data_IF_916253265576
#
_entry.id   IF_916253265576
#
_cell.length_a   1.000
_cell.length_b   1.000
_cell.length_c   1.000
_cell.angle_alpha   90.00
_cell.angle_beta   90.00
_cell.angle_gamma   90.00
#
_symmetry.space_group_name_H-M   'P 1'
#
loop_
_entity.id
_entity.type
_entity.pdbx_description
1 polymer ?
#
# COMPACT_ATOMS: atom_id res chain seq x y z
N UNK A 1 -5.90 -39.92 19.50
CA UNK A 1 -4.42 -39.14 18.95
C UNK A 1 -4.38 -38.66 17.76
N UNK A 2 -5.58 -38.83 17.03
CA UNK A 2 -5.86 -38.35 15.92
C UNK A 2 -6.64 -36.70 16.36
N UNK A 3 -7.28 -36.95 16.96
CA UNK A 3 -8.17 -35.49 17.16
C UNK A 3 -7.38 -33.97 17.67
N UNK A 4 -6.56 -34.50 18.26
CA UNK A 4 -5.20 -34.01 19.36
C UNK A 4 -4.66 -33.25 18.61
N UNK A 5 -4.16 -34.33 17.11
CA UNK A 5 -2.83 -33.82 15.69
C UNK A 5 -3.90 -32.78 15.43
N UNK A 6 -4.92 -32.59 14.91
CA UNK A 6 -5.97 -32.04 14.02
C UNK A 6 -6.25 -30.61 14.65
N UNK A 7 -6.50 -30.48 16.31
CA UNK A 7 -6.74 -29.36 17.09
C UNK A 7 -5.83 -28.49 17.01
N UNK A 8 -4.65 -28.85 17.15
CA UNK A 8 -3.87 -28.54 17.48
C UNK A 8 -3.06 -27.80 15.61
N UNK A 9 -3.36 -28.80 14.71
CA UNK A 9 -2.96 -28.31 13.53
C UNK A 9 -4.11 -26.35 13.36
N UNK A 10 -5.02 -27.20 13.67
CA UNK A 10 -6.09 -25.83 13.27
C UNK A 10 -6.19 -24.73 13.88
N UNK A 11 -5.39 -24.99 15.23
CA UNK A 11 -4.83 -23.53 15.96
C UNK A 11 -3.77 -23.23 15.54
N UNK A 12 -3.15 -23.36 14.91
CA UNK A 12 -1.59 -23.54 14.26
C UNK A 12 -1.99 -22.20 13.18
N UNK A 13 -2.75 -22.98 12.51
CA UNK A 13 -3.89 -22.19 10.94
C UNK A 13 -4.49 -21.21 11.69
N UNK A 14 -4.95 -20.43 12.46
CA UNK A 14 -5.27 -19.39 12.83
C UNK A 14 -4.98 -18.49 13.77
N UNK A 15 -3.88 -18.87 14.24
CA UNK A 15 -2.70 -18.37 15.15
C UNK A 15 -1.79 -17.14 13.90
N UNK A 16 -1.30 -18.20 12.51
CA UNK A 16 -0.78 -17.36 11.88
C UNK A 16 -1.48 -16.08 11.17
N UNK A 17 -2.64 -16.12 10.63
CA UNK A 17 -2.58 -15.31 10.54
C UNK A 17 -3.11 -14.00 11.54
N UNK A 18 -3.72 -14.42 12.87
CA UNK A 18 -3.66 -13.48 14.09
C UNK A 18 -2.49 -12.49 14.14
N UNK A 19 -0.89 -13.63 13.98
CA UNK A 19 0.06 -12.22 14.09
C UNK A 19 -0.11 -11.55 13.02
N UNK A 20 0.10 -12.13 11.61
CA UNK A 20 -0.13 -11.31 10.61
C UNK A 20 -1.20 -9.96 10.72
N UNK A 21 -1.98 -10.22 11.02
CA UNK A 21 -2.81 -8.78 11.31
C UNK A 21 -2.82 -7.36 12.98
N UNK A 22 -1.95 -8.12 13.39
CA UNK A 22 -1.15 -7.34 14.79
C UNK A 22 -0.10 -6.70 13.57
N UNK A 23 0.78 -7.37 13.42
CA UNK A 23 1.95 -6.71 12.65
C UNK A 23 1.24 -5.67 11.50
N UNK A 24 0.35 -6.20 10.58
CA UNK A 24 -0.24 -4.54 9.57
C UNK A 24 -1.09 -3.59 10.41
N UNK A 25 -2.08 -4.29 11.52
CA UNK A 25 -2.20 -2.89 12.64
C UNK A 25 -1.46 -2.05 12.83
N UNK A 26 -0.59 -2.74 13.68
CA UNK A 26 0.85 -1.82 13.89
C UNK A 26 1.52 -0.70 13.01
N UNK A 27 1.99 -1.60 11.83
CA UNK A 27 2.77 -0.60 11.03
C UNK A 27 1.39 0.45 10.35
N UNK A 28 0.13 -0.15 10.17
CA UNK A 28 -0.87 1.04 9.97
C UNK A 28 -0.93 2.05 10.40
N UNK A 29 -1.08 1.80 11.75
CA UNK A 29 -0.81 3.18 12.66
C UNK A 29 0.24 3.59 13.04
N UNK A 30 1.41 2.64 13.07
CA UNK A 30 2.94 3.65 12.53
C UNK A 30 2.70 5.16 11.57
N UNK A 31 2.32 4.29 10.34
CA UNK A 31 2.46 5.08 9.47
C UNK A 31 1.45 6.69 10.06
N UNK A 32 0.03 6.17 10.21
CA UNK A 32 -0.78 7.10 9.96
C UNK A 32 -0.29 8.13 10.99
N UNK A 33 0.32 8.00 12.08
CA UNK A 33 0.91 8.70 13.31
C UNK A 33 2.07 9.69 12.43
N UNK A 34 3.04 9.11 12.09
CA UNK A 34 4.19 9.70 11.58
C UNK A 34 3.31 10.61 10.42
N UNK A 35 2.26 10.35 9.69
CA UNK A 35 2.06 11.27 8.65
C UNK A 35 1.18 12.46 9.50
N UNK A 36 0.36 11.83 10.62
CA UNK A 36 0.05 13.25 11.14
C UNK A 36 0.71 13.99 11.72
N UNK A 37 1.78 14.18 12.20
CA UNK A 37 2.78 15.00 13.07
C UNK A 37 3.41 15.69 11.43
N UNK A 38 3.05 15.09 10.64
CA UNK A 38 3.95 16.52 9.30
C UNK A 38 2.79 17.57 8.85
N UNK A 39 1.76 16.58 8.95
CA UNK A 39 0.29 17.65 8.85
C UNK A 39 -0.10 18.64 9.54
N UNK A 40 0.60 18.55 10.27
CA UNK A 40 0.22 19.90 11.48
C UNK A 40 1.36 21.01 11.14
N UNK A 41 2.48 20.84 10.35
CA UNK A 41 3.26 22.29 9.78
C UNK A 41 2.03 22.64 8.69
N UNK A 42 2.02 22.25 7.88
CA UNK A 42 1.23 22.76 6.44
C UNK A 42 0.02 21.76 5.93
N UNK A 43 -0.82 22.93 6.08
CA UNK A 43 -2.24 22.93 5.61
C UNK A 43 -2.54 22.34 4.04
N UNK A 44 -3.60 22.35 3.46
CA UNK A 44 -4.29 21.92 2.88
C UNK A 44 -3.49 20.81 1.70
N UNK A 45 -4.48 19.86 1.49
CA UNK A 45 -5.06 19.07 0.36
C UNK A 45 -4.69 18.63 -0.66
N UNK A 46 -3.91 17.28 -0.34
CA UNK A 46 -3.24 16.69 -1.79
C UNK A 46 -2.36 15.12 -1.26
N UNK A 47 -2.89 15.04 -0.12
CA UNK A 47 -3.01 13.43 0.88
C UNK A 47 -3.74 12.11 0.54
N UNK A 48 -4.72 12.51 0.02
CA UNK A 48 -5.87 11.99 0.09
C UNK A 48 -5.83 10.23 -0.31
N UNK A 49 -5.20 9.92 -1.12
CA UNK A 49 -5.24 8.59 -1.31
C UNK A 49 -4.33 7.99 -0.61
N UNK A 50 -3.55 8.42 0.08
CA UNK A 50 -2.78 7.63 0.99
C UNK A 50 -3.59 7.74 2.43
N UNK A 51 -4.03 8.83 2.52
CA UNK A 51 -4.70 8.20 3.56
C UNK A 51 -5.93 7.61 3.37
N UNK A 52 -6.54 7.39 2.40
CA UNK A 52 -7.80 6.64 2.34
C UNK A 52 -6.83 4.86 2.27
N UNK A 53 -5.91 4.92 1.80
CA UNK A 53 -5.18 3.56 2.08
C UNK A 53 -4.62 3.01 3.49
N UNK A 54 -4.17 3.58 4.11
CA UNK A 54 -3.52 3.61 5.29
C UNK A 54 -5.21 3.35 6.22
N UNK A 55 -6.00 4.32 6.30
CA UNK A 55 -7.48 4.13 6.96
C UNK A 55 -8.37 2.16 6.50
N UNK A 56 -8.16 1.80 5.14
CA UNK A 56 -8.42 0.58 4.79
C UNK A 56 -7.52 -0.47 5.23
N UNK A 57 -6.13 -0.32 5.35
CA UNK A 57 -5.43 -1.40 5.53
C UNK A 57 -5.51 -1.14 7.52
N UNK A 58 -5.91 -0.22 8.15
CA UNK A 58 -6.34 0.04 9.89
C UNK A 58 -8.09 -1.15 9.59
N UNK A 59 -8.89 -0.93 8.61
CA UNK A 59 -9.52 -1.59 9.14
C UNK A 59 -10.08 -2.73 8.67
N UNK A 60 -9.21 -3.27 7.72
CA UNK A 60 -8.42 -4.73 7.43
C UNK A 60 -8.16 -5.97 8.21
N UNK A 61 -6.62 -5.31 8.99
CA UNK A 61 -6.01 -5.60 10.10
C UNK A 61 -7.08 -5.57 11.35
N UNK A 62 -8.33 -5.04 11.40
CA UNK A 62 -9.06 -4.96 12.58
C UNK A 62 -9.73 -6.10 12.46
N UNK A 63 -10.61 -6.20 11.45
CA UNK A 63 -11.05 -7.29 10.75
C UNK A 63 -10.55 -9.12 11.13
N UNK A 64 -9.44 -8.63 10.52
CA UNK A 64 -8.16 -10.22 10.67
C UNK A 64 -8.22 -10.17 12.58
N UNK A 65 -7.60 -9.33 13.07
CA UNK A 65 -7.45 -9.59 14.42
C UNK A 65 -9.05 -9.77 15.15
N UNK A 66 -9.95 -9.48 14.89
CA UNK A 66 -11.37 -10.22 15.54
C UNK A 66 -11.67 -11.40 15.45
N UNK A 67 -11.59 -11.79 13.78
CA UNK A 67 -12.00 -13.25 13.24
C UNK A 67 -10.95 -14.03 13.60
N UNK A 68 -9.58 -13.74 13.56
CA UNK A 68 -8.53 -15.01 14.13
C UNK A 68 -8.75 -14.67 15.76
N UNK A 69 -8.99 -13.70 16.49
CA UNK A 69 -9.29 -14.04 17.82
C UNK A 69 -10.96 -14.92 18.06
N UNK A 70 -11.81 -14.71 17.45
CA UNK A 70 -12.94 -15.42 17.66
C UNK A 70 -12.46 -17.18 16.82
N UNK A 71 -11.80 -17.14 15.72
CA UNK A 71 -11.78 -18.44 15.21
C UNK A 71 -10.10 -19.37 16.54
N UNK A 72 -9.63 -18.89 16.79
CA UNK A 72 -8.97 -19.52 18.01
C UNK A 72 -9.71 -20.01 19.71
N UNK A 73 -10.22 -18.57 19.94
CA UNK A 73 -11.08 -18.89 20.89
C UNK A 73 -12.12 -19.89 20.89
N UNK A 74 -12.97 -19.70 19.60
CA UNK A 74 -13.96 -21.03 19.17
C UNK A 74 -13.80 -22.34 19.05
N UNK A 75 -12.12 -22.56 18.88
CA UNK A 75 -11.50 -23.53 18.53
C UNK A 75 -11.50 -24.33 20.17
N UNK A 76 -11.17 -23.42 21.03
CA UNK A 76 -10.27 -23.82 22.19
C UNK A 76 -11.26 -24.11 23.28
N UNK A 77 -12.42 -23.29 23.25
CA UNK A 77 -13.68 -22.81 23.72
C UNK A 77 -14.85 -24.66 23.59
N UNK A 78 -14.53 -24.82 22.41
CA UNK A 78 -15.69 -25.83 21.81
C UNK A 78 -16.99 -25.36 21.79
N UNK A 79 -17.13 -23.78 21.62
CA UNK A 79 -18.51 -22.98 21.55
C UNK A 79 -18.76 -23.53 20.13
N UNK A 80 -19.75 -23.57 20.26
CA UNK A 80 -20.80 -24.06 19.27
C UNK A 80 -21.51 -22.06 18.86
N UNK A 81 -21.21 -21.24 19.15
CA UNK A 81 -21.80 -20.18 19.40
C UNK A 81 -20.91 -18.90 18.32
N UNK A 82 -19.67 -19.47 18.79
CA UNK A 82 -18.50 -18.39 18.77
C UNK A 82 -17.97 -18.86 16.99
N UNK A 83 -18.29 -20.32 17.15
CA UNK A 83 -17.26 -20.99 15.70
C UNK A 83 -18.85 -20.50 14.54
N UNK A 84 -20.17 -20.34 15.15
CA UNK A 84 -21.12 -19.50 14.06
C UNK A 84 -21.08 -18.50 13.54
N UNK A 85 -20.73 -17.81 15.00
CA UNK A 85 -20.32 -16.37 14.49
C UNK A 85 -19.21 -16.32 13.55
N UNK A 86 -18.49 -16.86 14.02
CA UNK A 86 -17.02 -17.04 12.79
C UNK A 86 -17.24 -17.24 11.31
N UNK A 87 -18.12 -18.03 11.58
CA UNK A 87 -18.58 -19.07 10.11
C UNK A 87 -20.01 -17.97 9.56
N UNK A 88 -21.03 -16.88 9.95
CA UNK A 88 -21.71 -15.81 9.75
C UNK A 88 -20.61 -15.26 9.00
N UNK A 89 -19.52 -14.22 9.64
CA UNK A 89 -18.70 -13.83 9.54
C UNK A 89 -17.82 -13.59 8.30
N UNK A 90 -17.51 -14.83 7.81
CA UNK A 90 -16.84 -15.63 6.87
C UNK A 90 -17.60 -15.66 5.53
N UNK A 91 -19.04 -16.07 5.37
CA UNK A 91 -20.00 -15.98 4.75
C UNK A 91 -20.34 -14.44 4.00
N UNK A 92 -20.31 -13.87 4.97
CA UNK A 92 -20.61 -11.99 4.81
C UNK A 92 -19.54 -11.60 4.07
N UNK A 93 -18.27 -11.79 4.59
CA UNK A 93 -17.12 -11.48 3.84
C UNK A 93 -17.33 -12.41 2.56
N UNK A 94 -17.20 -13.35 2.32
CA UNK A 94 -17.64 -13.74 0.74
C UNK A 94 -18.49 -13.35 -0.07
N UNK A 95 -19.65 -12.71 0.23
CA UNK A 95 -20.73 -12.32 -0.17
C UNK A 95 -20.27 -10.56 -0.62
N UNK A 96 -19.39 -9.77 0.22
CA UNK A 96 -18.80 -9.12 -0.10
C UNK A 96 -18.05 -8.75 -0.99
N UNK A 97 -16.95 -9.87 -0.54
CA UNK A 97 -15.59 -10.09 -1.86
C UNK A 97 -16.59 -10.45 -3.84
N UNK A 98 -17.34 -11.35 -3.83
CA UNK A 98 -17.99 -11.29 -4.75
C UNK A 98 -18.64 -10.70 -5.32
N UNK A 99 -19.66 -9.42 -4.64
CA UNK A 99 -19.89 -8.43 -4.99
C UNK A 99 -18.85 -7.07 -4.87
N UNK A 100 -18.02 -7.16 -4.71
CA UNK A 100 -17.08 -6.03 -5.16
C UNK A 100 -15.90 -6.31 -6.04
N UNK A 101 -15.96 -8.33 -6.20
CA UNK A 101 -15.18 -8.71 -7.58
C UNK A 101 -16.01 -8.19 -8.93
N UNK A 102 -17.43 -8.42 -9.01
CA UNK A 102 -18.07 -8.18 -10.27
C UNK A 102 -18.10 -6.54 -10.66
N UNK A 103 -18.81 -5.92 -9.19
CA UNK A 103 -18.73 -4.69 -8.91
C UNK A 103 -17.06 -4.32 -10.16
N UNK A 104 -16.13 -4.61 -9.35
CA UNK A 104 -14.91 -3.52 -9.88
C UNK A 104 -14.64 -4.23 -11.22
N UNK A 105 -15.58 -5.30 -12.04
CA UNK A 105 -15.57 -5.68 -13.15
C UNK A 105 -16.38 -5.08 -14.13
N UNK A 106 -17.45 -5.08 -13.63
CA UNK A 106 -18.18 -3.83 -14.42
C UNK A 106 -17.70 -2.56 -14.51
N UNK A 107 -17.12 -1.78 -13.56
CA UNK A 107 -16.66 -0.01 -13.33
C UNK A 107 -15.38 -0.12 -13.61
N UNK A 108 -14.58 -1.15 -14.43
CA UNK A 108 -13.40 -1.53 -14.80
C UNK A 108 -12.73 0.64 -15.46
N UNK A 109 -13.69 0.68 -15.95
CA UNK A 109 -13.27 2.09 -17.02
C UNK A 109 -13.57 3.13 -16.19
N UNK A 110 -14.29 3.23 -15.20
CA UNK A 110 -14.62 4.17 -13.94
C UNK A 110 -13.15 4.28 -13.16
N UNK A 111 -13.17 3.32 -13.07
CA UNK A 111 -11.83 2.73 -11.97
C UNK A 111 -10.49 3.29 -12.05
N UNK A 112 -10.51 3.08 -13.40
CA UNK A 112 -9.06 3.64 -14.26
C UNK A 112 -9.21 5.07 -14.87
N UNK A 113 -10.42 5.71 -15.02
CA UNK A 113 -10.00 7.10 -14.64
C UNK A 113 -10.15 8.02 -13.38
N UNK A 114 -10.52 7.54 -12.73
CA UNK A 114 -10.14 7.80 -11.30
C UNK A 114 -8.85 7.51 -10.74
N UNK A 115 -8.15 6.33 -10.88
CA UNK A 115 -6.45 5.90 -10.75
C UNK A 115 -6.10 7.30 -11.60
N UNK A 116 -6.45 7.31 -12.94
CA UNK A 116 -5.28 8.37 -14.04
C UNK A 116 -5.56 9.79 -13.15
N UNK A 117 -6.63 9.88 -12.76
CA UNK A 117 -6.51 11.25 -11.94
C UNK A 117 -5.88 11.45 -10.42
N UNK A 118 -5.92 10.39 -9.78
CA UNK A 118 -4.98 10.12 -8.60
C UNK A 118 -3.47 10.12 -8.60
N UNK A 119 -3.11 9.49 -10.19
CA UNK A 119 -1.47 9.47 -10.79
C UNK A 119 -1.26 10.98 -11.02
N UNK A 120 -2.26 11.32 -11.99
CA UNK A 120 -2.08 12.87 -12.50
C UNK A 120 -1.98 13.83 -11.17
N UNK A 121 -2.27 13.65 -10.04
CA UNK A 121 -2.32 14.80 -8.78
C UNK A 121 -0.87 14.12 -8.27
N UNK A 122 -0.52 12.80 -7.85
CA UNK A 122 0.87 12.70 -7.40
C UNK A 122 2.29 13.13 -8.26
N UNK A 123 1.84 13.50 -9.63
CA UNK A 123 2.85 13.92 -10.81
C UNK A 123 2.74 14.79 -10.35
N UNK A 124 1.69 15.65 -9.99
CA UNK A 124 1.65 17.36 -9.91
C UNK A 124 2.48 17.54 -8.09
N UNK A 125 2.25 16.72 -7.55
CA UNK A 125 3.13 16.51 -6.45
C UNK A 125 4.45 16.32 -6.97
N UNK A 126 5.39 15.63 -7.82
CA UNK A 126 6.50 15.28 -8.06
C UNK A 126 6.89 17.04 -8.61
N UNK A 127 5.99 17.42 -9.38
CA UNK A 127 6.43 18.59 -10.15
C UNK A 127 6.19 20.07 -9.34
N UNK A 128 5.76 19.80 -8.22
CA UNK A 128 5.74 21.21 -7.22
C UNK A 128 7.46 21.60 -6.82
N UNK A 129 7.44 22.88 -6.89
CA UNK A 129 8.74 23.14 -6.21
C UNK A 129 8.33 24.19 -5.06
N UNK A 130 7.40 23.90 -4.52
CA UNK A 130 7.32 24.29 -3.07
C UNK A 130 7.96 23.00 -2.52
N UNK A 131 7.98 23.78 -1.28
CA UNK A 131 9.11 22.91 0.16
C UNK A 131 8.09 21.45 0.51
N UNK A 132 6.47 22.15 0.39
CA UNK A 132 5.37 20.73 0.94
C UNK A 132 5.51 19.04 0.88
N UNK A 133 5.89 19.31 -0.75
CA UNK A 133 6.29 17.83 -1.01
C UNK A 133 8.12 17.24 -1.51
N UNK A 134 8.44 17.96 -0.42
CA UNK A 134 10.26 17.74 -0.69
C UNK A 134 10.10 16.59 -0.29
N UNK A 135 9.92 16.20 1.20
CA UNK A 135 9.82 14.78 1.73
C UNK A 135 9.24 13.84 0.73
N UNK A 136 8.25 13.75 0.30
CA UNK A 136 7.68 12.66 -0.76
C UNK A 136 8.53 12.66 -1.68
N UNK A 137 9.59 13.85 -2.46
CA UNK A 137 10.15 13.55 -3.42
C UNK A 137 11.36 12.70 -3.02
N UNK A 138 11.50 12.90 -2.20
CA UNK A 138 13.14 12.16 -1.29
C UNK A 138 12.76 10.72 -1.48
N UNK A 139 11.42 10.44 -0.82
CA UNK A 139 11.25 9.50 -0.37
C UNK A 139 10.95 8.20 -1.54
N UNK A 140 10.81 8.98 -2.47
CA UNK A 140 10.13 8.69 -4.13
C UNK A 140 11.17 8.24 -4.96
N UNK A 141 12.30 9.22 -4.92
CA UNK A 141 13.80 9.15 -5.08
C UNK A 141 14.45 8.24 -4.81
N UNK A 142 14.12 7.75 -3.34
CA UNK A 142 15.02 6.39 -2.88
C UNK A 142 13.62 4.88 -3.56
N UNK A 143 12.47 5.28 -4.04
CA UNK A 143 11.81 4.23 -4.37
C UNK A 143 12.60 4.15 -5.83
N UNK A 144 12.64 4.91 -6.70
CA UNK A 144 13.10 5.12 -7.84
C UNK A 144 14.49 4.41 -8.15
N UNK A 145 15.44 4.64 -7.47
CA UNK A 145 16.86 4.02 -7.09
C UNK A 145 16.55 2.40 -6.32
N UNK A 146 15.72 1.97 -5.87
CA UNK A 146 16.02 0.59 -5.07
C UNK A 146 15.16 -0.38 -6.18
N UNK A 147 13.84 0.55 -6.72
CA UNK A 147 13.39 -0.45 -8.29
C UNK A 147 13.93 0.00 -9.57
N UNK A 148 15.18 0.35 -9.65
CA UNK A 148 15.22 0.75 -11.06
C UNK A 148 14.76 1.20 -11.79
N UNK A 149 14.06 2.23 -11.81
CA UNK A 149 12.85 2.97 -12.25
C UNK A 149 13.04 4.17 -12.33
N UNK A 150 12.00 5.30 -13.04
CA UNK A 150 11.98 6.58 -13.33
C UNK A 150 10.35 6.44 -13.74
N UNK A 151 9.68 8.02 -12.85
CA UNK A 151 8.28 8.43 -13.31
C UNK A 151 7.58 7.55 -12.98
N UNK A 152 6.36 8.10 -12.96
CA UNK A 152 5.16 7.09 -12.47
C UNK A 152 4.17 6.88 -13.89
N UNK A 153 4.29 8.21 -14.68
CA UNK A 153 3.19 7.79 -16.05
C UNK A 153 4.10 7.89 -17.05
N UNK A 154 4.96 9.11 -17.60
CA UNK A 154 5.80 9.57 -18.52
C UNK A 154 7.43 9.63 -18.44
N UNK A 155 7.75 8.88 -17.30
CA UNK A 155 9.19 8.50 -16.96
C UNK A 155 9.75 10.27 -15.96
N UNK A 156 10.85 10.54 -16.36
CA UNK A 156 11.61 11.47 -15.85
C UNK A 156 10.80 13.06 -16.43
N UNK A 157 9.84 13.14 -17.36
CA UNK A 157 9.28 14.09 -17.51
C UNK A 157 8.14 14.20 -16.41
N UNK A 158 7.61 13.01 -15.45
CA UNK A 158 7.07 13.77 -14.31
C UNK A 158 7.65 14.32 -13.04
N UNK A 159 8.72 14.68 -13.69
CA UNK A 159 9.39 15.57 -12.37
C UNK A 159 10.02 16.69 -12.57
N UNK A 160 9.16 17.21 -14.35
CA UNK A 160 9.02 18.55 -14.53
C UNK A 160 10.41 19.31 -14.48
N UNK A 161 10.13 20.61 -14.33
CA UNK A 161 11.18 21.45 -13.70
C UNK A 161 12.38 20.80 -12.42
N UNK A 162 11.92 20.39 -11.48
CA UNK A 162 12.90 19.58 -10.95
C UNK A 162 13.52 18.48 -11.04
N UNK A 163 13.55 18.00 -12.14
CA UNK A 163 14.35 16.79 -12.91
C UNK A 163 15.64 17.79 -13.27
N UNK A 164 15.34 19.50 -13.83
CA UNK A 164 16.40 20.50 -14.39
C UNK A 164 17.85 20.69 -13.38
N UNK A 165 17.28 20.80 -12.35
CA UNK A 165 18.12 21.44 -11.01
C UNK A 165 19.39 20.75 -10.65
N UNK A 166 20.48 21.25 -10.81
CA UNK A 166 22.00 21.00 -11.03
C UNK A 166 22.32 20.10 -9.67
N UNK A 167 21.64 20.07 -8.77
CA UNK A 167 21.82 18.86 -7.47
C UNK A 167 20.78 18.10 -7.45
N UNK A 168 20.10 18.01 -8.34
CA UNK A 168 19.00 16.62 -9.02
C UNK A 168 19.57 15.23 -8.99
N UNK A 169 19.94 14.65 -8.10
CA UNK A 169 20.13 13.10 -8.77
C UNK A 169 18.29 12.35 -9.27
N UNK A 170 17.91 13.02 -9.37
CA UNK A 170 16.46 12.09 -9.73
C UNK A 170 16.76 10.97 -10.90
N UNK A 171 16.13 10.10 -11.12
CA UNK A 171 16.27 9.00 -12.31
C UNK A 171 17.81 8.01 -12.41
N UNK A 172 18.36 8.87 -11.73
CA UNK A 172 20.00 8.84 -11.43
C UNK A 172 20.39 6.49 -11.76
N UNK A 173 20.83 6.25 -12.77
CA UNK A 173 21.41 5.47 -13.07
C UNK A 173 23.22 5.09 -12.75
N UNK A 174 23.62 4.16 -12.16
CA UNK A 174 24.94 4.08 -12.17
C UNK A 174 25.32 2.74 -12.89
N UNK A 175 26.28 3.27 -13.78
CA UNK A 175 27.17 2.08 -14.91
C UNK A 175 26.84 0.97 -14.56
N UNK A 176 26.97 0.38 -13.52
CA UNK A 176 27.35 -1.01 -13.00
C UNK A 176 26.10 -1.66 -13.65
N UNK A 177 24.94 -1.07 -13.78
CA UNK A 177 23.56 -1.48 -14.22
C UNK A 177 23.68 -1.94 -15.66
N UNK A 178 22.67 -3.00 -15.97
CA UNK A 178 22.77 -3.55 -16.67
C UNK A 178 22.05 -2.31 -18.35
N UNK A 179 22.82 -2.54 -19.25
CA UNK A 179 22.43 -1.62 -20.31
C UNK A 179 21.09 -1.54 -20.79
N UNK A 180 20.47 -2.65 -20.68
CA UNK A 180 18.76 -2.62 -21.32
C UNK A 180 17.89 -1.63 -20.45
N UNK A 181 18.64 -1.10 -18.92
CA UNK A 181 17.54 -0.63 -17.80
C UNK A 181 17.85 1.09 -17.86
N UNK A 182 19.23 1.50 -19.02
CA UNK A 182 19.32 2.78 -18.27
C UNK A 182 19.37 3.29 -19.87
N UNK A 183 19.29 4.43 -20.20
CA UNK A 183 19.77 5.31 -20.98
C UNK A 183 19.94 6.77 -20.95
N UNK A 184 21.08 7.75 -21.94
CA UNK A 184 22.09 8.58 -21.56
C UNK A 184 21.15 9.71 -22.27
N UNK A 185 21.04 10.93 -21.32
CA UNK A 185 20.12 11.89 -21.16
C UNK A 185 20.77 13.05 -20.50
N UNK A 186 21.19 14.10 -21.67
CA UNK A 186 21.76 15.57 -21.56
C UNK A 186 23.36 15.34 -20.61
N UNK A 187 24.15 14.53 -20.81
CA UNK A 187 25.47 13.51 -20.32
C UNK A 187 24.90 13.10 -19.24
N UNK A 188 24.02 12.38 -18.66
CA UNK A 188 23.89 11.52 -17.59
C UNK A 188 22.82 10.20 -17.80
N UNK A 189 23.37 9.28 -17.01
CA UNK A 189 22.31 7.86 -17.59
C UNK A 189 21.38 7.99 -16.43
N UNK A 190 20.13 7.85 -16.86
CA UNK A 190 18.58 7.89 -16.29
C UNK A 190 17.98 6.45 -16.15
N UNK A 191 17.23 5.86 -15.33
CA UNK A 191 16.53 4.44 -15.96
C UNK A 191 15.17 5.10 -16.86
N UNK A 192 15.09 3.96 -17.92
CA UNK A 192 14.44 3.78 -18.89
C UNK A 192 12.53 3.57 -17.95
N UNK A 193 11.83 4.65 -18.86
CA UNK A 193 10.38 4.19 -18.33
C UNK A 193 9.62 2.51 -18.54
#
# INVERSE_FOLDING_TARGET
MLGKKLLTFLICLYFLPQVCGCIILGFSIWIRVSDAQQVNACSHTSILPLFAGVNLLIAVGAIIMILGFLGCCGAVKESRCMLMLFFIALLLILILQVTGGILGAVYKPQVEEAFKLTLNTSVSALQSTTGEHKEYQEEFQKFERKNQCCGLLNGFKDWGENFNQPSSNICQCEEDTSSDLCTRYQNRYIYKK
#
